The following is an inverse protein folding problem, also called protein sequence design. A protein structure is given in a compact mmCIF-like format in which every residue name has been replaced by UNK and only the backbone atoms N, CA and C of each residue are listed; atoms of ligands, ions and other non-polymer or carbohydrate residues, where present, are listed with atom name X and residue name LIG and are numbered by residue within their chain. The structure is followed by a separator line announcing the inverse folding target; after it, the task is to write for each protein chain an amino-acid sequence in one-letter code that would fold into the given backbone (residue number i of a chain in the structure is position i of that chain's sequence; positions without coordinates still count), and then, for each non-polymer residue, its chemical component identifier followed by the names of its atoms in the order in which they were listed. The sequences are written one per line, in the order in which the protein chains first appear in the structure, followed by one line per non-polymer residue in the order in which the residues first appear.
data_IF_567706864750
#
_entry.id   IF_567706864750
#
_cell.length_a   1.000
_cell.length_b   1.000
_cell.length_c   1.000
_cell.angle_alpha   90.00
_cell.angle_beta   90.00
_cell.angle_gamma   90.00
#
_symmetry.space_group_name_H-M   'P 1'
#
loop_
_entity.id
_entity.type
_entity.pdbx_description
1 polymer ?
#
# COMPACT_ATOMS: atom_id res chain seq x y z
N UNK A 1 26.28 4.85 3.83
CA UNK A 1 25.43 4.48 4.21
C UNK A 1 25.46 4.88 5.41
N UNK A 2 23.79 5.38 6.41
CA UNK A 2 23.95 5.70 7.92
C UNK A 2 23.97 4.59 8.14
N UNK A 3 24.30 4.03 9.23
CA UNK A 3 23.92 2.48 9.86
C UNK A 3 23.07 2.81 10.90
N UNK A 4 21.91 1.81 10.70
CA UNK A 4 20.45 2.49 11.68
C UNK A 4 20.96 2.16 13.05
N UNK A 5 19.95 2.56 13.86
CA UNK A 5 19.92 2.42 15.21
C UNK A 5 19.24 1.08 15.49
N UNK A 6 19.34 0.33 17.33
CA UNK A 6 18.94 -1.00 17.28
C UNK A 6 17.31 -0.32 17.30
N UNK A 7 16.78 0.85 17.94
CA UNK A 7 15.50 0.71 17.89
C UNK A 7 14.87 0.69 16.42
N UNK A 8 15.77 1.84 15.40
CA UNK A 8 15.32 1.59 13.88
C UNK A 8 15.38 -0.11 13.02
N UNK A 9 15.95 -0.69 13.60
CA UNK A 9 16.27 -2.17 13.26
C UNK A 9 14.95 -2.84 13.57
N UNK A 10 14.74 -2.66 14.73
CA UNK A 10 13.64 -3.26 15.77
C UNK A 10 12.43 -2.80 15.18
N UNK A 11 12.06 -1.47 14.36
CA UNK A 11 10.84 -1.40 13.94
C UNK A 11 10.50 -1.60 12.52
N UNK A 12 11.79 -1.76 11.71
CA UNK A 12 12.36 -2.72 10.44
C UNK A 12 11.70 -3.99 10.45
N UNK A 13 12.34 -5.01 11.45
CA UNK A 13 12.02 -6.13 11.62
C UNK A 13 10.45 -6.61 12.24
N UNK A 14 10.01 -5.29 13.04
CA UNK A 14 8.76 -5.47 13.84
C UNK A 14 7.61 -5.45 12.53
N UNK A 15 7.77 -4.23 11.90
CA UNK A 15 7.06 -4.14 9.97
C UNK A 15 7.36 -5.43 9.13
N UNK A 16 8.49 -6.26 8.71
CA UNK A 16 8.46 -7.03 8.04
C UNK A 16 7.58 -8.34 8.47
N UNK A 17 7.46 -8.76 10.30
CA UNK A 17 6.69 -9.26 11.00
C UNK A 17 5.07 -9.30 10.48
N UNK A 18 4.83 -8.13 10.27
CA UNK A 18 3.47 -7.52 10.10
C UNK A 18 3.27 -7.61 8.83
N UNK A 19 3.84 -7.61 8.13
CA UNK A 19 3.75 -7.61 6.71
C UNK A 19 3.50 -9.08 5.84
N UNK A 20 4.79 -10.08 6.39
CA UNK A 20 4.35 -11.19 6.57
C UNK A 20 3.59 -11.68 6.87
N UNK A 21 2.69 -11.45 8.45
CA UNK A 21 1.54 -12.15 8.71
C UNK A 21 0.44 -11.23 7.64
N UNK A 22 0.58 -10.62 7.32
CA UNK A 22 -1.02 -10.14 6.44
C UNK A 22 -1.24 -11.11 5.40
N UNK A 23 0.40 -11.04 4.56
CA UNK A 23 0.29 -11.93 3.45
C UNK A 23 0.08 -13.51 3.48
N UNK A 24 0.17 -13.83 4.84
CA UNK A 24 -0.22 -15.54 5.42
C UNK A 24 -1.75 -15.49 5.57
N UNK A 25 -2.47 -14.20 6.00
CA UNK A 25 -3.52 -14.32 6.49
C UNK A 25 -3.81 -14.49 8.12
N UNK A 26 -2.23 -14.48 8.82
CA UNK A 26 -2.39 -14.79 10.37
C UNK A 26 -2.89 -13.38 10.99
N UNK A 27 -4.01 -13.15 11.34
CA UNK A 27 -4.89 -12.10 11.59
C UNK A 27 -4.31 -12.13 13.20
N UNK A 28 -3.98 -12.66 13.82
CA UNK A 28 -3.71 -13.07 15.07
C UNK A 28 -2.34 -12.54 15.69
N UNK A 29 -1.38 -12.95 14.16
CA UNK A 29 -0.27 -12.48 14.42
C UNK A 29 -0.04 -10.92 14.02
N UNK A 30 -0.73 -10.57 12.94
CA UNK A 30 -1.00 -9.15 12.44
C UNK A 30 -1.36 -7.81 13.28
N UNK A 31 -2.23 -8.37 14.19
CA UNK A 31 -2.74 -7.59 15.38
C UNK A 31 -2.31 -7.66 16.70
N UNK A 32 -1.38 -8.71 16.95
CA UNK A 32 -0.15 -8.71 17.95
C UNK A 32 0.79 -7.80 17.96
N UNK A 33 1.35 -7.30 16.14
CA UNK A 33 2.51 -6.31 16.10
C UNK A 33 1.75 -4.77 16.24
N UNK A 34 0.58 -4.53 16.00
CA UNK A 34 -0.08 -3.15 16.80
C UNK A 34 -0.51 -2.53 18.08
N UNK A 35 -0.24 -1.78 18.50
CA UNK A 35 -0.95 -0.88 19.97
C UNK A 35 -2.29 -1.62 19.74
N UNK A 36 -3.36 -0.83 20.63
CA UNK A 36 -4.33 -1.62 21.51
C UNK A 36 -5.33 -0.50 20.96
N UNK A 37 -4.89 0.57 20.40
CA UNK A 37 -6.14 1.40 19.55
C UNK A 37 -5.24 1.87 18.02
N UNK A 38 -5.18 0.94 17.50
CA UNK A 38 -4.25 1.04 16.15
C UNK A 38 -5.18 1.99 15.14
N UNK A 39 -5.21 2.62 14.19
CA UNK A 39 -6.08 2.74 13.07
C UNK A 39 -5.18 2.65 11.67
N UNK A 40 -5.81 2.08 10.64
CA UNK A 40 -5.24 2.27 9.20
C UNK A 40 -6.12 3.04 8.43
N UNK A 41 -5.48 3.42 7.46
CA UNK A 41 -6.24 4.61 6.02
C UNK A 41 -5.59 3.93 4.97
N UNK A 42 -6.46 3.37 3.70
CA UNK A 42 -6.02 3.53 2.46
C UNK A 42 -6.82 4.69 1.83
N UNK A 43 -5.61 5.69 1.78
CA UNK A 43 -6.09 7.27 1.73
C UNK A 43 -7.51 7.42 0.32
N UNK A 44 -6.77 6.84 -0.87
CA UNK A 44 -7.61 7.19 -2.08
C UNK A 44 -8.83 6.70 -1.99
N UNK A 45 -8.93 5.78 -1.49
CA UNK A 45 -10.54 4.96 -1.23
C UNK A 45 -10.98 5.17 0.02
N UNK A 46 -10.46 6.00 1.18
CA UNK A 46 -11.01 6.05 2.54
C UNK A 46 -11.25 4.40 3.78
N UNK A 47 -10.89 3.65 2.82
CA UNK A 47 -10.98 2.02 3.27
C UNK A 47 -10.14 1.63 4.51
N UNK A 48 -10.26 1.09 5.31
CA UNK A 48 -9.73 1.28 6.33
C UNK A 48 -10.61 0.79 7.78
N UNK A 49 -9.57 0.86 8.55
CA UNK A 49 -10.17 0.90 10.14
C UNK A 49 -9.56 1.70 11.14
N UNK A 50 -10.43 1.80 12.65
CA UNK A 50 -10.24 2.51 13.69
C UNK A 50 -10.54 2.09 15.02
N UNK A 51 -9.29 1.99 15.81
CA UNK A 51 -9.33 0.58 17.00
C UNK A 51 -9.21 -0.59 16.47
N UNK A 52 -8.87 -0.98 17.60
CA UNK A 52 -8.60 -2.54 17.70
C UNK A 52 -9.57 -3.35 16.25
N UNK A 53 -10.57 -3.14 16.71
CA UNK A 53 -12.28 -3.80 16.69
C UNK A 53 -11.98 -3.83 14.66
N UNK A 54 -12.19 -2.31 14.42
CA UNK A 54 -12.05 -2.08 13.32
C UNK A 54 -10.92 -2.42 12.27
N UNK A 55 -9.75 -2.43 12.69
CA UNK A 55 -8.79 -2.58 11.87
C UNK A 55 -8.44 -4.34 12.09
N UNK A 56 -8.89 -5.48 12.48
CA UNK A 56 -9.57 -6.45 12.98
C UNK A 56 -10.76 -6.78 11.30
N UNK A 57 -11.16 -5.96 11.74
CA UNK A 57 -12.60 -6.15 10.61
C UNK A 57 -11.98 -5.56 9.42
N UNK A 58 -11.34 -4.74 9.15
CA UNK A 58 -10.92 -4.61 7.72
C UNK A 58 -9.68 -5.95 7.19
N UNK A 59 -9.38 -5.68 7.98
CA UNK A 59 -8.46 -7.17 7.67
C UNK A 59 -9.25 -8.50 7.32
N UNK A 60 -9.79 -8.70 7.96
CA UNK A 60 -10.82 -9.70 7.96
C UNK A 60 -11.82 -9.86 6.81
N UNK A 61 -12.47 -8.75 6.54
CA UNK A 61 -13.37 -8.47 5.23
C UNK A 61 -12.62 -8.14 4.47
N UNK A 62 -11.62 -7.49 4.03
CA UNK A 62 -11.38 -6.69 2.93
C UNK A 62 -9.34 -7.44 2.49
N UNK A 63 -9.10 -7.44 3.46
CA UNK A 63 -7.50 -8.26 2.85
C UNK A 63 -6.91 -9.59 3.00
N UNK A 64 -7.68 -10.26 4.06
CA UNK A 64 -7.63 -11.58 4.03
C UNK A 64 -7.97 -12.55 2.95
N UNK A 65 -7.07 -13.27 2.12
CA UNK A 65 -7.23 -13.60 0.65
C UNK A 65 -8.10 -12.75 -0.62
N UNK A 66 -8.17 -11.24 -0.10
CA UNK A 66 -8.13 -10.45 -1.40
C UNK A 66 -7.26 -9.50 -1.57
N UNK A 67 -6.22 -9.56 -0.86
CA UNK A 67 -4.73 -8.58 -0.75
C UNK A 67 -4.57 -7.69 -2.33
N UNK A 68 -3.92 -8.88 -3.25
CA UNK A 68 -4.12 -8.59 -4.95
C UNK A 68 -3.93 -10.02 -5.84
N UNK A 69 -4.91 -9.79 -6.90
CA UNK A 69 -4.04 -11.14 -7.74
C UNK A 69 -3.02 -11.41 -7.68
N UNK A 70 -2.75 -12.97 -7.75
CA UNK A 70 -1.78 -14.05 -7.52
C UNK A 70 -0.52 -13.50 -8.29
N UNK A 71 -0.77 -12.48 -9.70
CA UNK A 71 0.46 -12.42 -10.27
C UNK A 71 1.25 -10.81 -9.92
N UNK A 72 0.77 -10.23 -9.20
CA UNK A 72 1.21 -9.65 -8.33
C UNK A 72 2.85 -9.25 -8.21
N UNK A 73 3.26 -8.02 -8.35
CA UNK A 73 4.73 -8.06 -8.20
C UNK A 73 4.62 -6.34 -7.87
N UNK A 74 5.75 -6.77 -6.34
CA UNK A 74 6.16 -5.43 -5.79
C UNK A 74 7.06 -5.39 -5.85
N UNK A 75 7.64 -3.91 -6.39
CA UNK A 75 8.77 -3.49 -6.24
C UNK A 75 9.90 -2.45 -5.68
N UNK A 76 10.29 -2.50 -4.67
CA UNK A 76 10.94 -1.64 -3.85
C UNK A 76 11.45 -0.61 -4.55
N UNK A 77 11.46 0.61 -4.39
CA UNK A 77 12.04 2.21 -4.53
C UNK A 77 13.16 2.36 -3.46
N UNK A 78 12.34 2.41 -2.68
CA UNK A 78 13.33 2.94 -1.46
C UNK A 78 12.46 2.82 0.16
N UNK A 79 13.44 3.08 1.29
CA UNK A 79 12.96 2.99 2.81
C UNK A 79 13.39 4.06 3.15
N UNK A 80 12.65 4.57 4.10
CA UNK A 80 13.08 5.58 4.86
C UNK A 80 13.09 5.38 6.34
N UNK A 81 13.86 5.86 7.51
CA UNK A 81 13.40 5.11 8.58
C UNK A 81 14.07 5.82 9.57
N UNK A 82 12.89 6.61 10.13
CA UNK A 82 12.73 7.81 10.91
C UNK A 82 12.71 7.43 12.37
N UNK A 83 12.76 8.15 13.43
CA UNK A 83 12.65 8.03 14.67
C UNK A 83 11.70 7.11 15.36
N UNK A 84 10.37 7.48 14.92
CA UNK A 84 8.56 6.58 15.02
C UNK A 84 8.31 6.46 14.00
N UNK A 85 8.95 6.37 12.97
CA UNK A 85 8.06 6.27 11.68
C UNK A 85 9.04 5.23 10.51
N UNK A 86 8.31 4.55 9.78
CA UNK A 86 9.49 4.04 8.59
C UNK A 86 8.12 4.46 7.08
N UNK A 87 8.94 4.27 6.15
CA UNK A 87 8.56 4.74 4.75
C UNK A 87 8.69 4.06 3.56
N UNK A 88 7.98 3.29 3.40
CA UNK A 88 8.34 2.81 2.02
C UNK A 88 8.00 3.29 0.64
N UNK A 89 8.35 3.58 -0.32
CA UNK A 89 8.02 3.80 -1.46
C UNK A 89 8.34 2.46 -2.59
N UNK A 90 7.40 2.02 -3.13
CA UNK A 90 7.19 0.90 -4.12
C UNK A 90 6.38 1.05 -5.21
N UNK A 91 6.90 0.02 -6.43
CA UNK A 91 5.89 0.43 -7.44
C UNK A 91 5.25 -1.26 -7.28
N UNK A 92 3.91 -1.49 -7.43
CA UNK A 92 3.21 -2.31 -7.84
C UNK A 92 2.58 -2.98 -9.18
N UNK A 93 2.76 -3.78 -9.74
CA UNK A 93 2.06 -4.07 -10.81
C UNK A 93 0.89 -5.12 -10.79
N UNK A 94 -0.02 -5.50 -11.13
CA UNK A 94 -0.94 -6.71 -11.30
C UNK A 94 -1.89 -6.68 -11.91
N UNK A 95 -2.34 -7.80 -12.69
CA UNK A 95 -3.42 -7.69 -13.36
C UNK A 95 -4.98 -8.05 -12.81
N UNK A 96 -6.19 -6.98 -12.98
CA UNK A 96 -6.84 -6.86 -11.87
C UNK A 96 -8.08 -8.42 -12.50
N UNK A 97 -7.40 -9.28 -11.79
CA UNK A 97 -8.33 -10.52 -12.46
C UNK A 97 -9.20 -10.65 -10.83
N UNK A 98 -9.18 -10.54 -9.86
CA UNK A 98 -9.58 -10.35 -8.70
C UNK A 98 -10.19 -9.35 -7.75
N UNK A 99 -11.21 -9.29 -6.81
CA UNK A 99 -12.11 -7.84 -6.36
C UNK A 99 -10.84 -7.78 -5.46
N UNK A 100 -10.69 -6.49 -5.67
CA UNK A 100 -10.11 -5.82 -4.54
C UNK A 100 -10.47 -4.49 -3.70
N UNK A 101 -11.33 -4.95 -3.09
CA UNK A 101 -12.60 -3.60 -2.26
C UNK A 101 -12.14 -2.87 -2.06
N UNK A 102 -10.68 -3.07 -1.06
CA UNK A 102 -9.96 -2.39 -0.46
C UNK A 102 -9.66 -1.19 -0.97
N UNK A 103 -9.04 -1.29 -2.46
CA UNK A 103 -8.69 -0.05 -3.04
C UNK A 103 -9.87 0.04 -3.89
N UNK A 104 -10.36 -0.63 -5.07
CA UNK A 104 -11.77 -0.42 -5.67
C UNK A 104 -13.00 -0.97 -5.31
N UNK A 105 -13.37 -0.13 -4.58
CA UNK A 105 -14.42 -0.14 -3.56
C UNK A 105 -15.73 -0.52 -4.91
N UNK A 106 -16.71 -1.85 -5.01
CA UNK A 106 -17.51 -1.58 -6.07
C UNK A 106 -16.80 -1.87 -7.55
N UNK A 107 -15.85 -2.13 -7.67
CA UNK A 107 -15.66 -2.48 -9.08
C UNK A 107 -15.25 -3.81 -9.24
N UNK A 108 -16.11 -4.43 -10.22
CA UNK A 108 -15.87 -5.88 -10.19
C UNK A 108 -14.68 -5.81 -11.30
N UNK A 109 -14.03 -7.00 -11.29
CA UNK A 109 -12.64 -7.63 -12.27
C UNK A 109 -12.73 -7.44 -13.36
N UNK A 110 -11.59 -6.64 -13.85
CA UNK A 110 -11.88 -5.86 -15.56
C UNK A 110 -10.46 -6.73 -16.52
N UNK A 111 -9.79 -7.22 -15.87
CA UNK A 111 -8.85 -8.14 -16.70
C UNK A 111 -7.76 -7.82 -17.02
N UNK A 112 -7.67 -6.40 -16.66
CA UNK A 112 -6.84 -5.00 -17.00
C UNK A 112 -5.40 -5.03 -16.21
N UNK A 113 -4.28 -4.98 -17.01
CA UNK A 113 -3.15 -4.91 -16.37
C UNK A 113 -3.02 -3.19 -15.51
N UNK A 114 -2.32 -3.05 -14.11
CA UNK A 114 -2.47 -2.25 -13.55
C UNK A 114 -0.96 -1.94 -12.81
N UNK A 115 -0.06 -0.74 -13.17
CA UNK A 115 1.28 -0.23 -12.68
C UNK A 115 1.04 1.09 -11.87
N UNK A 116 0.88 0.89 -10.55
CA UNK A 116 1.16 2.25 -9.73
C UNK A 116 2.17 2.39 -8.86
N UNK A 117 2.54 3.55 -8.41
CA UNK A 117 3.51 4.06 -7.43
C UNK A 117 2.93 3.95 -6.01
N UNK A 118 3.50 3.66 -4.87
CA UNK A 118 2.71 3.28 -3.65
C UNK A 118 3.76 3.99 -3.02
N UNK A 119 3.34 4.75 -2.11
CA UNK A 119 3.47 5.24 -0.04
C UNK A 119 2.81 4.40 0.69
N UNK A 120 3.75 3.95 1.31
CA UNK A 120 3.31 2.88 2.54
C UNK A 120 3.53 4.11 3.75
N UNK A 121 3.15 4.24 4.76
CA UNK A 121 3.77 5.37 6.39
C UNK A 121 3.25 4.82 7.28
N UNK A 122 4.12 3.85 7.88
CA UNK A 122 3.76 2.93 9.48
C UNK A 122 4.21 3.68 10.16
N UNK A 123 3.36 4.11 11.41
CA UNK A 123 3.95 4.67 12.71
C UNK A 123 4.56 3.74 13.58
N UNK A 124 4.96 3.98 14.51
CA UNK A 124 5.07 3.61 15.85
C UNK A 124 4.86 4.09 17.16
N UNK A 125 5.00 3.12 17.93
CA UNK A 125 4.46 3.70 19.79
C UNK A 125 4.84 2.66 20.43
N UNK A 126 5.68 2.64 21.36
CA UNK A 126 5.53 1.84 22.46
C UNK A 126 6.35 -0.03 21.73
N UNK A 127 7.11 0.32 20.57
CA UNK A 127 8.13 -0.92 19.69
C UNK A 127 6.49 -1.36 19.44
N UNK A 128 5.18 -0.88 19.06
CA UNK A 128 4.34 -1.58 17.91
C UNK A 128 4.10 -0.82 17.10
N UNK A 129 3.36 -1.62 15.93
CA UNK A 129 2.77 0.00 15.03
C UNK A 129 1.57 0.59 15.38
N UNK A 130 2.12 1.44 15.45
CA UNK A 130 0.36 2.49 15.91
C UNK A 130 -0.83 2.97 14.38
N UNK A 131 -0.10 3.01 13.73
CA UNK A 131 -0.72 2.94 12.03
C UNK A 131 -0.13 3.16 11.24
N UNK A 132 -1.04 2.87 9.97
CA UNK A 132 -0.85 2.76 8.77
C UNK A 132 -1.49 3.71 7.58
N UNK A 133 -0.68 4.27 6.72
CA UNK A 133 -1.65 5.27 5.85
C UNK A 133 -0.63 4.53 4.64
N UNK A 134 -1.53 4.30 3.68
CA UNK A 134 -1.46 3.83 2.50
C UNK A 134 -1.97 4.75 1.47
N UNK A 135 -1.15 4.88 0.38
CA UNK A 135 -1.15 6.31 -0.57
C UNK A 135 -0.69 5.57 -1.83
N UNK A 136 -1.95 5.79 -3.07
CA UNK A 136 -1.94 5.89 -4.43
C UNK A 136 -1.95 6.90 -5.18
N UNK A 137 -2.22 7.02 -6.50
CA UNK A 137 -3.00 7.82 -7.55
C UNK A 137 -3.74 6.90 -7.84
N UNK A 138 -5.15 7.33 -7.36
CA UNK A 138 -6.03 6.28 -8.06
C UNK A 138 -6.79 6.92 -9.38
N UNK A 139 -6.46 7.92 -9.86
CA UNK A 139 -7.12 8.38 -11.32
C UNK A 139 -6.18 7.55 -11.58
N UNK A 140 -5.01 7.50 -11.71
CA UNK A 140 -3.94 6.60 -12.62
C UNK A 140 -4.26 5.20 -12.42
N UNK A 141 -4.84 4.50 -11.40
CA UNK A 141 -5.83 3.31 -11.69
C UNK A 141 -6.51 3.14 -12.57
N UNK A 142 -7.68 4.33 -12.04
CA UNK A 142 -8.90 4.20 -12.70
C UNK A 142 -8.91 4.86 -13.95
N UNK A 143 -7.71 5.53 -14.89
CA UNK A 143 -7.47 5.23 -16.36
C UNK A 143 -6.56 3.92 -16.95
N UNK A 144 -6.35 3.19 -16.23
CA UNK A 144 -5.66 2.32 -17.00
C UNK A 144 -6.55 1.03 -17.04
N UNK A 145 -7.52 0.96 -16.14
CA UNK A 145 -9.01 0.20 -16.28
C UNK A 145 -9.95 0.34 -16.81
N UNK A 146 -9.76 1.72 -17.73
CA UNK A 146 -11.08 2.20 -18.42
C UNK A 146 -12.03 2.94 -17.85
N UNK A 147 -12.31 3.14 -16.37
CA UNK A 147 -12.93 3.76 -15.69
C UNK A 147 -13.17 5.14 -15.12
N UNK A 148 -11.72 6.08 -16.03
CA UNK A 148 -11.62 6.90 -16.39
C UNK A 148 -11.10 7.76 -17.44
N UNK A 149 -11.85 8.63 -18.62
CA UNK A 149 -11.30 9.02 -19.45
C UNK A 149 -10.04 9.95 -19.22
N UNK A 150 -8.86 10.22 -19.72
CA UNK A 150 -7.96 11.08 -19.19
C UNK A 150 -7.87 12.04 -20.21
N UNK A 151 -9.27 12.00 -21.20
CA UNK A 151 -8.77 13.20 -22.14
C UNK A 151 -9.49 14.37 -21.50
N UNK A 152 -8.38 15.33 -21.30
CA UNK A 152 -9.15 16.65 -20.81
C UNK A 152 -8.52 17.15 -19.52
N UNK A 153 -8.09 15.88 -18.98
CA UNK A 153 -7.68 15.90 -17.27
C UNK A 153 -5.81 16.06 -17.43
N UNK A 154 -5.70 16.35 -15.97
CA UNK A 154 -3.90 16.29 -15.81
C UNK A 154 -3.96 15.00 -15.05
N UNK A 155 -4.42 13.96 -15.64
CA UNK A 155 -3.74 12.30 -14.94
C UNK A 155 -2.80 11.68 -15.69
N UNK A 156 -2.31 10.59 -15.06
CA UNK A 156 -1.36 10.16 -15.61
C UNK A 156 -2.31 8.29 -15.69
N UNK A 157 -1.26 7.67 -16.60
CA UNK A 157 -1.15 5.84 -16.60
C UNK A 157 -0.27 5.20 -15.94
N UNK A 158 -0.22 4.42 -16.57
CA UNK A 158 1.38 3.54 -15.82
C UNK A 158 2.67 3.89 -15.94
N UNK A 159 3.04 5.32 -16.81
CA UNK A 159 3.97 6.08 -17.46
C UNK A 159 4.42 6.87 -16.03
N UNK A 160 3.75 7.05 -15.13
CA UNK A 160 4.17 7.60 -13.75
C UNK A 160 4.95 6.48 -12.62
N UNK A 161 4.22 5.48 -12.85
CA UNK A 161 5.02 4.24 -11.78
C UNK A 161 6.13 4.11 -12.65
N UNK A 162 6.35 4.15 -14.03
CA UNK A 162 7.74 3.78 -14.34
C UNK A 162 8.47 4.11 -14.38
N UNK A 163 8.33 6.04 -14.30
CA UNK A 163 9.04 6.81 -13.98
C UNK A 163 9.51 7.05 -12.70
N UNK A 164 8.83 6.64 -11.59
CA UNK A 164 9.87 6.31 -10.32
C UNK A 164 10.77 5.44 -10.46
N UNK A 165 10.96 4.16 -11.40
CA UNK A 165 11.73 3.09 -11.36
C UNK A 165 12.78 3.77 -12.40
N UNK A 166 12.43 4.49 -13.50
CA UNK A 166 13.53 4.92 -14.05
C UNK A 166 13.08 6.58 -14.91
N UNK A 167 13.83 7.39 -14.00
CA UNK A 167 13.87 8.70 -13.95
C UNK A 167 13.93 9.86 -15.57
N UNK A 168 14.76 8.76 -16.49
CA UNK A 168 15.46 9.25 -17.44
C UNK A 168 14.09 9.32 -18.47
N UNK A 169 12.79 8.20 -18.06
CA UNK A 169 11.93 8.16 -19.15
C UNK A 169 11.00 10.00 -18.92
N UNK A 170 10.17 9.97 -20.32
CA UNK A 170 9.97 11.60 -20.47
C UNK A 170 9.11 12.03 -19.74
N UNK A 171 9.39 13.26 -19.29
CA UNK A 171 8.27 14.43 -18.11
C UNK A 171 7.08 14.89 -19.22
N UNK A 172 6.07 14.51 -18.79
CA UNK A 172 5.31 15.44 -19.57
C UNK A 172 5.46 17.29 -19.74
N UNK A 173 5.33 17.87 -20.50
CA UNK A 173 5.28 19.19 -20.84
C UNK A 173 4.60 19.51 -20.65
N UNK A 174 4.77 20.96 -19.52
CA UNK A 174 3.55 22.04 -19.55
C UNK A 174 3.48 23.11 -20.37
#
# INVERSE_FOLDING_TARGET
MTTLSAEQEAMVALFQRHVDAELAGDLKTTMATMIDNPHLTNVPSMVGGVGRDGVLAFYRDHLVGKFFPPDVKMTNVSRTVGHDQVVDELVISFTHTTVIDWMLPGVPPTGKPVEVAFVVVVGFKDGKISHEHIYWDQACVLVQLGLLDPAGLPVSGPESARKVLDPQLPTRRM
#
